data_IF_882236372362
#
_entry.id   IF_882236372362
#
_cell.length_a   1.000
_cell.length_b   1.000
_cell.length_c   1.000
_cell.angle_alpha   90.00
_cell.angle_beta   90.00
_cell.angle_gamma   90.00
#
_symmetry.space_group_name_H-M   'P 1'
#
loop_
_entity.id
_entity.type
_entity.pdbx_description
1 polymer ?
#
# COMPACT_ATOMS: atom_id res chain seq x y z
N UNK A 1 3.37 -9.68 5.02
CA UNK A 1 5.04 -9.26 5.51
C UNK A 1 5.88 -9.94 4.37
N UNK A 2 7.26 -9.20 4.05
CA UNK A 2 8.07 -9.15 3.69
C UNK A 2 9.26 -9.88 4.08
N UNK A 3 10.15 -10.76 3.26
CA UNK A 3 11.32 -11.24 4.30
C UNK A 3 12.38 -11.33 3.28
N UNK A 4 14.03 -10.98 3.40
CA UNK A 4 14.94 -11.15 2.31
C UNK A 4 14.41 -10.65 0.80
N UNK A 5 13.94 -9.16 1.05
CA UNK A 5 13.12 -8.54 -0.45
C UNK A 5 12.21 -9.06 -1.01
N UNK A 6 11.80 -10.29 -0.60
CA UNK A 6 10.37 -10.79 -1.56
C UNK A 6 9.16 -11.30 -0.44
N UNK A 7 8.49 -11.91 -0.91
CA UNK A 7 7.00 -12.10 0.25
C UNK A 7 7.32 -13.24 1.13
N UNK A 8 7.02 -13.49 2.52
CA UNK A 8 7.32 -14.19 3.79
C UNK A 8 6.70 -15.49 3.18
N UNK A 9 7.55 -16.68 3.18
CA UNK A 9 7.23 -18.36 2.66
C UNK A 9 5.78 -18.20 3.01
N UNK A 10 5.57 -18.14 4.51
CA UNK A 10 4.62 -18.23 5.30
C UNK A 10 3.28 -17.16 5.00
N UNK A 11 3.56 -16.53 4.20
CA UNK A 11 2.21 -15.32 3.81
C UNK A 11 0.97 -16.16 2.71
N UNK A 12 -0.02 -16.03 3.53
CA UNK A 12 -1.11 -16.43 2.80
C UNK A 12 -2.10 -15.32 1.95
N UNK A 13 -2.56 -15.45 0.95
CA UNK A 13 -3.06 -14.27 -0.06
C UNK A 13 -4.68 -14.06 0.75
N UNK A 14 -4.83 -15.28 1.09
CA UNK A 14 -6.18 -14.79 1.84
C UNK A 14 -6.53 -13.75 3.11
N UNK A 15 -5.38 -13.55 3.98
CA UNK A 15 -4.66 -12.52 4.81
C UNK A 15 -4.84 -11.49 4.73
N UNK A 16 -3.54 -11.51 3.17
CA UNK A 16 -3.91 -9.94 2.58
C UNK A 16 -4.81 -9.31 2.30
N UNK A 17 -5.55 -10.38 0.98
CA UNK A 17 -7.39 -9.79 0.94
C UNK A 17 -7.61 -9.44 1.99
N UNK A 18 -7.99 -9.71 3.09
CA UNK A 18 -8.76 -9.36 4.60
C UNK A 18 -8.12 -7.76 5.04
N UNK A 19 -6.70 -7.79 4.72
CA UNK A 19 -6.02 -6.39 5.21
C UNK A 19 -6.71 -5.36 3.87
N UNK A 20 -6.60 -6.21 2.48
CA UNK A 20 -6.60 -5.13 1.86
C UNK A 20 -8.43 -4.43 1.53
N UNK A 21 -9.30 -5.50 2.30
CA UNK A 21 -10.77 -5.06 2.08
C UNK A 21 -11.36 -3.77 3.07
N UNK A 22 -10.23 -3.59 4.24
CA UNK A 22 -10.72 -2.01 5.33
C UNK A 22 -10.02 -0.90 4.56
N UNK A 23 -10.97 0.03 4.76
CA UNK A 23 -10.85 1.31 4.43
C UNK A 23 -9.77 2.01 4.01
N UNK A 24 -9.12 1.64 5.59
CA UNK A 24 -7.53 2.54 6.11
C UNK A 24 -6.94 1.30 6.43
N UNK A 25 -5.67 1.43 5.37
CA UNK A 25 -4.65 0.87 5.19
C UNK A 25 -3.23 1.04 5.94
N UNK A 26 -2.37 0.42 6.80
CA UNK A 26 -1.31 1.07 7.32
C UNK A 26 -0.23 0.50 6.73
N UNK A 27 0.42 0.98 6.17
CA UNK A 27 1.83 0.18 5.18
C UNK A 27 2.73 0.91 6.38
N UNK A 28 3.88 -0.40 7.18
CA UNK A 28 4.86 0.24 7.96
C UNK A 28 6.40 -0.44 7.20
N UNK A 29 7.34 0.54 6.76
CA UNK A 29 8.65 0.24 6.05
C UNK A 29 9.59 0.96 7.26
N UNK A 30 10.26 -0.48 7.65
CA UNK A 30 11.68 -0.13 8.57
C UNK A 30 12.75 -0.74 7.45
N UNK A 31 13.15 1.00 7.29
CA UNK A 31 14.48 0.81 7.11
C UNK A 31 15.95 0.01 7.34
N UNK A 32 15.90 0.12 8.79
CA UNK A 32 17.28 -0.41 9.90
C UNK A 32 18.25 0.86 9.71
N UNK A 33 18.36 1.50 9.50
CA UNK A 33 19.43 2.48 9.29
C UNK A 33 19.11 3.57 9.65
N UNK A 34 18.82 3.22 11.19
CA UNK A 34 18.87 4.50 12.59
C UNK A 34 17.68 4.28 13.24
N UNK A 35 16.78 6.21 13.88
CA UNK A 35 15.69 6.02 14.13
C UNK A 35 15.06 7.25 13.85
N UNK A 36 15.89 7.84 12.86
CA UNK A 36 14.58 8.19 11.66
C UNK A 36 13.57 8.06 11.38
N UNK A 37 12.29 9.03 11.22
CA UNK A 37 10.39 8.44 11.33
C UNK A 37 10.17 9.08 10.29
N UNK A 38 8.62 8.78 9.39
CA UNK A 38 8.01 10.34 9.28
C UNK A 38 6.68 9.07 8.73
N UNK A 39 5.70 10.00 8.45
CA UNK A 39 4.64 9.30 8.20
C UNK A 39 3.88 10.33 7.05
N UNK A 40 3.50 9.23 6.24
CA UNK A 40 2.92 10.20 5.04
C UNK A 40 1.37 9.15 4.87
N UNK A 41 0.75 10.35 4.79
CA UNK A 41 -0.89 9.78 4.51
C UNK A 41 -1.20 9.71 2.39
N UNK A 42 -1.71 8.51 1.95
CA UNK A 42 -1.97 8.84 0.36
C UNK A 42 -3.24 7.97 0.67
N UNK A 43 -4.16 8.23 -0.52
CA UNK A 43 -4.97 6.85 -0.71
C UNK A 43 -4.64 6.20 -2.01
N UNK A 44 -5.73 5.34 -2.40
CA UNK A 44 -5.31 4.43 -3.82
C UNK A 44 -5.51 4.88 -4.91
N UNK A 45 -5.23 4.53 -6.31
CA UNK A 45 -5.48 4.46 -7.08
C UNK A 45 -6.81 4.07 -7.89
N UNK A 46 -7.81 5.02 -7.57
CA UNK A 46 -8.76 4.28 -8.28
C UNK A 46 -9.34 4.36 -9.61
N UNK A 47 -10.66 3.42 -10.30
CA UNK A 47 -11.04 3.45 -11.72
C UNK A 47 -11.81 5.01 -11.71
N UNK A 48 -12.65 5.67 -10.72
CA UNK A 48 -13.55 6.74 -10.57
C UNK A 48 -12.22 8.51 -11.05
N UNK A 49 -11.22 7.78 -9.93
CA UNK A 49 -9.81 9.01 -10.35
C UNK A 49 -9.50 9.15 -11.63
N UNK A 50 -9.51 8.34 -12.39
CA UNK A 50 -8.91 7.92 -13.70
C UNK A 50 -10.07 8.87 -14.42
N UNK A 51 -11.43 8.31 -14.37
CA UNK A 51 -12.67 8.58 -14.92
C UNK A 51 -12.98 10.31 -14.90
N UNK A 52 -12.37 10.76 -13.72
CA UNK A 52 -12.56 11.92 -13.27
C UNK A 52 -11.44 13.20 -14.04
N UNK A 53 -10.31 12.71 -14.10
CA UNK A 53 -9.44 13.59 -14.61
C UNK A 53 -9.00 13.11 -15.80
N UNK A 54 -9.50 12.02 -17.05
CA UNK A 54 -8.82 12.03 -17.85
C UNK A 54 -9.60 12.56 -19.21
N UNK A 55 -11.06 13.31 -18.91
CA UNK A 55 -10.83 14.60 -19.63
C UNK A 55 -10.28 15.82 -19.43
N UNK A 56 -9.27 16.28 -18.75
CA UNK A 56 -9.34 17.53 -18.48
C UNK A 56 -7.82 18.03 -19.68
N UNK A 57 -7.73 17.32 -21.09
CA UNK A 57 -6.97 17.84 -21.99
C UNK A 57 -7.76 17.47 -23.27
N UNK A 58 -8.73 17.07 -23.49
CA UNK A 58 -9.53 16.93 -24.92
C UNK A 58 -9.12 18.31 -25.70
#
# INVERSE_FOLDING_TARGET
VATRGGRHPAYREEEGQRVMKQAEITVRIALGRGAAAATVWTCDLSHDYVSINADYRS
#
